data_IF_869500393938
#
_entry.id   IF_869500393938
#
_cell.length_a   1.000
_cell.length_b   1.000
_cell.length_c   1.000
_cell.angle_alpha   90.00
_cell.angle_beta   90.00
_cell.angle_gamma   90.00
#
_symmetry.space_group_name_H-M   'P 1'
#
loop_
_entity.id
_entity.type
_entity.pdbx_description
1 polymer ?
#
# COMPACT_ATOMS: atom_id res chain seq x y z
N UNK A 1 20.67 -19.29 18.25
CA UNK A 1 20.27 -17.94 18.17
C UNK A 1 20.60 -17.11 19.44
N UNK A 2 20.57 -17.08 20.90
CA UNK A 2 21.34 -16.77 22.04
C UNK A 2 22.46 -16.42 21.65
N UNK A 3 23.68 -17.66 21.75
CA UNK A 3 24.62 -17.41 21.50
C UNK A 3 24.97 -16.61 20.30
N UNK A 4 24.62 -16.85 19.05
CA UNK A 4 24.90 -15.45 18.15
C UNK A 4 24.32 -14.12 18.52
N UNK A 5 23.75 -13.71 19.30
CA UNK A 5 23.59 -12.52 19.59
C UNK A 5 24.71 -12.27 20.80
N UNK A 6 24.78 -13.07 21.19
CA UNK A 6 25.77 -12.92 22.57
C UNK A 6 27.31 -12.18 21.70
N UNK A 7 27.69 -13.12 20.94
CA UNK A 7 28.72 -13.06 20.01
C UNK A 7 28.60 -11.58 19.02
N UNK A 8 27.37 -11.31 18.55
CA UNK A 8 27.07 -10.05 17.98
C UNK A 8 27.34 -8.46 18.89
N UNK A 9 27.07 -9.21 20.65
CA UNK A 9 27.13 -7.91 21.49
C UNK A 9 28.71 -8.28 22.05
N UNK A 10 29.49 -8.72 22.00
CA UNK A 10 30.77 -8.79 21.86
C UNK A 10 31.61 -8.21 20.83
N UNK A 11 31.21 -8.67 19.93
CA UNK A 11 32.08 -7.87 18.37
C UNK A 11 31.56 -6.74 18.06
N UNK A 12 30.20 -6.21 18.57
CA UNK A 12 29.57 -4.81 18.27
C UNK A 12 29.71 -3.88 19.07
N UNK A 13 29.81 -4.07 20.59
CA UNK A 13 29.83 -3.60 21.72
C UNK A 13 28.54 -2.69 22.05
N UNK A 14 27.24 -3.36 21.54
CA UNK A 14 26.05 -3.32 21.37
C UNK A 14 25.52 -4.20 22.71
N UNK A 15 24.51 -3.35 23.53
CA UNK A 15 23.94 -4.60 24.50
C UNK A 15 22.02 -4.62 23.75
N UNK A 16 22.39 -5.62 24.07
CA UNK A 16 20.66 -6.00 23.63
C UNK A 16 19.48 -5.94 24.85
N UNK A 17 18.51 -5.28 24.67
CA UNK A 17 17.90 -4.76 25.47
C UNK A 17 16.48 -5.88 25.43
N UNK A 18 16.79 -7.33 26.42
CA UNK A 18 15.84 -8.38 26.44
C UNK A 18 14.48 -8.38 27.18
N UNK A 19 14.88 -6.95 28.17
CA UNK A 19 13.14 -6.50 28.51
C UNK A 19 12.41 -5.29 27.63
N UNK A 20 13.13 -5.01 26.33
CA UNK A 20 12.25 -4.51 25.90
C UNK A 20 11.99 -5.08 24.58
N UNK A 21 12.33 -6.43 24.32
CA UNK A 21 12.42 -7.57 23.53
C UNK A 21 11.10 -8.38 24.08
N UNK A 22 10.27 -8.75 22.44
CA UNK A 22 9.38 -9.65 22.60
C UNK A 22 9.71 -10.79 21.57
N UNK A 23 9.76 -11.90 21.73
CA UNK A 23 9.28 -13.26 21.61
C UNK A 23 7.75 -13.73 20.94
N UNK A 24 8.04 -14.12 19.61
CA UNK A 24 6.38 -14.55 18.89
C UNK A 24 6.39 -16.00 18.07
N UNK A 25 6.11 -16.55 19.62
CA UNK A 25 5.71 -17.76 18.92
C UNK A 25 4.69 -18.55 17.71
N UNK A 26 4.68 -19.64 16.81
CA UNK A 26 3.74 -19.50 16.04
C UNK A 26 3.95 -21.19 15.34
N UNK A 27 2.52 -21.38 15.18
CA UNK A 27 2.90 -23.18 15.22
C UNK A 27 3.03 -23.40 16.20
N UNK A 28 3.64 -25.20 16.13
CA UNK A 28 4.29 -25.69 16.92
C UNK A 28 5.41 -25.25 18.00
N UNK A 29 5.72 -24.32 17.34
CA UNK A 29 6.47 -23.05 18.74
C UNK A 29 5.82 -22.70 19.70
N UNK A 30 4.68 -22.49 20.04
CA UNK A 30 3.89 -21.75 20.70
C UNK A 30 3.64 -23.15 21.82
N UNK A 31 3.60 -24.43 21.86
CA UNK A 31 4.25 -25.20 22.43
C UNK A 31 5.14 -25.26 23.40
N UNK A 32 6.67 -24.72 23.17
CA UNK A 32 7.17 -23.94 23.89
C UNK A 32 7.65 -22.36 23.99
N UNK A 33 6.90 -22.45 24.16
CA UNK A 33 6.90 -20.37 24.67
C UNK A 33 7.44 -20.04 25.77
N UNK A 34 6.93 -20.71 26.79
CA UNK A 34 7.60 -20.96 28.18
C UNK A 34 8.92 -20.90 28.30
N UNK A 35 9.51 -22.11 27.92
CA UNK A 35 10.72 -22.22 27.66
C UNK A 35 11.59 -21.32 27.12
N UNK A 36 11.28 -20.77 25.74
CA UNK A 36 11.93 -19.71 24.64
C UNK A 36 12.25 -18.42 25.86
N UNK A 37 11.59 -17.99 26.32
CA UNK A 37 10.70 -16.51 27.20
C UNK A 37 12.06 -17.08 28.28
N UNK A 38 12.07 -18.08 29.18
CA UNK A 38 13.26 -18.51 29.69
C UNK A 38 14.30 -18.04 29.30
N UNK A 39 14.65 -18.92 28.15
CA UNK A 39 15.86 -18.82 27.81
C UNK A 39 16.60 -17.42 27.47
N UNK A 40 15.22 -17.12 26.55
CA UNK A 40 15.95 -15.66 26.11
C UNK A 40 15.88 -14.43 27.05
N UNK A 41 15.01 -14.56 28.49
CA UNK A 41 15.02 -13.67 29.10
C UNK A 41 13.89 -12.25 28.28
N UNK A 42 13.18 -12.86 27.60
CA UNK A 42 12.08 -11.73 26.76
C UNK A 42 11.07 -12.08 27.26
N UNK A 43 9.93 -11.02 27.00
CA UNK A 43 8.35 -10.97 27.45
C UNK A 43 8.41 -11.88 25.84
N UNK A 44 6.85 -12.84 26.15
CA UNK A 44 5.99 -13.43 25.06
C UNK A 44 5.44 -12.05 24.33
N UNK A 45 5.11 -12.06 23.42
CA UNK A 45 4.30 -11.63 22.09
C UNK A 45 3.24 -11.63 21.44
N UNK A 46 1.84 -10.87 21.65
CA UNK A 46 0.61 -11.42 21.01
C UNK A 46 0.79 -10.65 19.77
N UNK A 47 0.29 -11.65 19.05
CA UNK A 47 -0.40 -10.51 17.48
C UNK A 47 -1.94 -10.25 18.25
N UNK A 48 -1.81 -8.70 16.95
CA UNK A 48 -1.16 -8.32 16.54
C UNK A 48 -0.02 -7.52 16.63
N UNK A 49 1.71 -8.00 16.32
CA UNK A 49 2.23 -6.94 17.10
C UNK A 49 2.34 -5.68 16.20
N UNK A 50 3.29 -4.46 17.00
CA UNK A 50 3.46 -3.47 15.37
C UNK A 50 4.79 -3.47 15.45
N UNK A 51 5.75 -3.23 14.26
CA UNK A 51 6.85 -3.22 13.41
C UNK A 51 7.24 -1.86 12.73
N UNK A 52 7.80 -1.09 13.53
CA UNK A 52 7.79 0.59 12.90
C UNK A 52 5.97 0.90 12.87
N UNK A 53 5.32 0.65 13.67
CA UNK A 53 4.12 1.14 13.60
C UNK A 53 3.15 0.97 13.01
N UNK A 54 3.57 -0.19 12.14
CA UNK A 54 2.52 -0.80 11.40
C UNK A 54 2.11 -2.21 11.59
N UNK A 55 0.84 -2.24 12.12
CA UNK A 55 0.56 -3.57 12.70
C UNK A 55 0.92 -5.01 11.91
N UNK A 56 1.40 -5.87 12.44
CA UNK A 56 1.72 -6.81 11.56
C UNK A 56 0.54 -8.06 11.92
N UNK A 57 0.18 -8.91 11.01
CA UNK A 57 -0.47 -9.94 11.50
C UNK A 57 -0.82 -10.78 9.79
N UNK A 58 -1.38 -11.88 10.59
CA UNK A 58 -2.14 -12.85 8.97
C UNK A 58 -3.37 -12.21 8.22
N UNK A 59 -4.52 -11.93 9.23
CA UNK A 59 -5.81 -11.55 9.07
C UNK A 59 -5.38 -10.28 8.54
N UNK A 60 -6.74 -10.05 7.67
CA UNK A 60 -7.40 -8.68 7.32
C UNK A 60 -7.14 -7.90 7.97
N UNK A 61 -6.74 -6.68 7.81
CA UNK A 61 -6.92 -5.38 8.52
C UNK A 61 -8.20 -5.50 9.14
N UNK A 62 -8.72 -4.20 10.05
CA UNK A 62 -9.70 -4.14 10.85
C UNK A 62 -10.21 -3.23 11.27
N UNK A 63 -11.10 -2.22 11.46
CA UNK A 63 -10.87 -0.46 11.67
C UNK A 63 -10.34 -0.44 13.32
N UNK A 64 -10.30 -1.56 13.85
CA UNK A 64 -9.83 -1.26 15.07
C UNK A 64 -8.21 -1.05 14.90
N UNK A 65 -7.59 -1.58 13.84
CA UNK A 65 -5.93 -1.45 13.39
C UNK A 65 -5.80 -0.06 13.31
N UNK A 66 -6.39 0.58 12.68
CA UNK A 66 -6.28 1.99 12.13
C UNK A 66 -6.82 2.84 13.82
N UNK A 67 -7.48 2.59 14.76
CA UNK A 67 -7.44 3.32 16.34
C UNK A 67 -6.29 4.42 16.26
N UNK A 68 -5.06 4.00 16.51
CA UNK A 68 -3.82 5.38 16.71
C UNK A 68 -3.95 5.97 15.08
N UNK A 69 -4.44 5.86 14.26
CA UNK A 69 -4.38 6.72 13.68
C UNK A 69 -5.70 7.68 13.99
N UNK A 70 -7.26 7.23 14.15
CA UNK A 70 -7.94 8.00 14.65
C UNK A 70 -7.61 8.52 16.28
N UNK A 71 -6.95 8.52 17.09
CA UNK A 71 -6.36 9.24 18.30
C UNK A 71 -5.23 9.99 17.78
N UNK A 72 -4.43 9.91 16.76
CA UNK A 72 -3.96 11.18 16.50
C UNK A 72 -4.98 12.64 16.08
N UNK A 73 -5.70 11.86 15.25
CA UNK A 73 -6.62 12.64 14.25
C UNK A 73 -7.35 13.51 16.19
N UNK A 74 -8.04 12.82 16.66
CA UNK A 74 -8.45 13.45 18.17
C UNK A 74 -7.20 14.38 18.73
N UNK A 75 -6.46 13.96 19.27
CA UNK A 75 -5.28 14.95 19.63
C UNK A 75 -5.13 15.85 19.50
N UNK A 76 -5.27 16.11 17.48
CA UNK A 76 -5.01 17.51 17.25
C UNK A 76 -5.28 18.08 17.15
N UNK A 77 -7.29 17.74 16.74
CA UNK A 77 -8.24 17.84 16.97
C UNK A 77 -8.76 19.12 18.62
N UNK A 78 -7.98 18.54 19.57
CA UNK A 78 -8.25 19.05 20.76
C UNK A 78 -7.19 19.87 21.22
N UNK A 79 -5.55 19.76 20.49
CA UNK A 79 -5.02 20.95 20.77
C UNK A 79 -5.38 22.25 20.23
N UNK A 80 -5.70 22.11 18.79
CA UNK A 80 -5.92 23.26 18.09
C UNK A 80 -6.71 24.07 18.47
N UNK A 81 -6.52 25.25 19.08
CA UNK A 81 -8.03 26.14 19.04
C UNK A 81 -8.47 26.59 17.94
N UNK A 82 -9.22 25.48 16.65
CA UNK A 82 -9.42 26.24 15.60
C UNK A 82 -10.47 27.50 15.47
N UNK A 83 -10.96 27.78 16.48
CA UNK A 83 -11.90 28.65 16.82
C UNK A 83 -10.88 30.41 16.41
N UNK A 84 -10.22 30.67 16.21
CA UNK A 84 -9.11 31.50 16.54
C UNK A 84 -8.56 31.89 14.62
N UNK A 85 -8.92 30.64 13.93
CA UNK A 85 -8.09 29.93 13.24
C UNK A 85 -9.37 30.83 11.62
N UNK A 86 -9.12 31.74 10.64
CA UNK A 86 -9.73 31.85 9.51
C UNK A 86 -10.28 30.26 9.08
N UNK A 87 -11.01 30.43 7.86
CA UNK A 87 -11.20 29.10 6.99
C UNK A 87 -10.20 28.84 6.14
N UNK A 88 -9.25 29.60 5.67
CA UNK A 88 -8.04 29.92 4.60
C UNK A 88 -7.26 29.00 5.86
N UNK A 89 -7.02 29.22 7.12
CA UNK A 89 -5.87 29.01 8.13
C UNK A 89 -6.28 27.36 8.43
N UNK A 90 -7.64 27.03 8.56
CA UNK A 90 -8.08 25.88 8.70
C UNK A 90 -7.79 24.73 7.39
N UNK A 91 -8.19 25.47 6.51
CA UNK A 91 -7.79 24.46 4.79
C UNK A 91 -6.16 24.16 5.22
N UNK A 92 -5.36 25.17 5.02
CA UNK A 92 -4.16 25.03 5.46
C UNK A 92 -3.86 23.83 6.26
N UNK A 93 -4.16 23.71 7.39
CA UNK A 93 -3.83 22.96 8.32
C UNK A 93 -4.67 21.08 7.84
N UNK A 94 -5.48 21.56 7.40
CA UNK A 94 -6.35 20.24 6.86
C UNK A 94 -5.44 19.36 5.62
N UNK A 95 -4.79 20.44 4.50
CA UNK A 95 -4.31 19.85 3.95
C UNK A 95 -2.38 19.20 4.21
N UNK A 96 -1.92 20.17 5.20
CA UNK A 96 -0.47 19.78 5.31
C UNK A 96 -0.45 18.94 6.50
N UNK A 97 -1.40 19.22 7.49
CA UNK A 97 -1.36 18.10 8.98
C UNK A 97 -2.28 16.92 8.74
N UNK A 98 -3.57 17.37 8.64
CA UNK A 98 -4.11 16.09 8.54
C UNK A 98 -4.40 14.93 8.01
N UNK A 99 -3.68 15.48 6.81
CA UNK A 99 -3.66 14.23 5.04
C UNK A 99 -1.95 13.41 5.88
N UNK A 100 -1.09 13.88 6.10
CA UNK A 100 0.23 13.43 6.79
C UNK A 100 -0.42 12.25 7.78
N UNK A 101 -0.92 12.49 8.60
CA UNK A 101 -1.21 11.74 10.14
C UNK A 101 -1.59 10.22 9.47
N UNK A 102 -2.32 10.02 8.29
CA UNK A 102 -2.97 8.86 8.35
C UNK A 102 -2.20 8.08 7.03
N UNK A 103 -0.90 9.08 6.01
CA UNK A 103 -0.43 8.94 5.11
C UNK A 103 0.75 7.65 5.30
N UNK A 104 1.09 7.43 6.65
CA UNK A 104 2.30 6.18 6.35
C UNK A 104 1.00 4.96 6.48
N UNK A 105 0.08 4.71 7.21
CA UNK A 105 -0.52 3.50 6.71
C UNK A 105 -1.30 3.35 5.87
N UNK A 106 -1.82 4.75 5.04
CA UNK A 106 -2.60 4.26 3.49
C UNK A 106 -1.33 4.28 2.11
N UNK A 107 0.35 4.50 2.69
CA UNK A 107 1.42 3.47 2.05
C UNK A 107 1.41 2.31 1.92
N UNK A 108 1.02 1.62 2.86
CA UNK A 108 0.77 0.27 3.03
C UNK A 108 -0.52 -0.35 2.73
N UNK A 109 -1.27 0.23 3.30
CA UNK A 109 -2.91 -0.73 2.95
C UNK A 109 -4.10 0.14 2.56
N UNK A 110 -4.54 -0.37 2.15
CA UNK A 110 -5.99 0.33 1.53
C UNK A 110 -6.73 0.85 2.75
N UNK A 111 -7.27 2.42 2.82
CA UNK A 111 -7.88 2.60 3.82
C UNK A 111 -9.71 1.83 4.02
N UNK A 112 -9.87 1.59 4.82
CA UNK A 112 -11.30 1.07 5.02
C UNK A 112 -12.29 2.11 5.23
N UNK A 113 -13.94 1.72 4.20
CA UNK A 113 -14.58 2.42 4.29
C UNK A 113 -15.03 3.28 5.46
N UNK A 114 -15.49 2.59 6.71
CA UNK A 114 -15.69 3.25 7.73
C UNK A 114 -14.30 3.75 8.65
N UNK A 115 -13.15 3.63 8.21
CA UNK A 115 -12.27 4.67 8.70
C UNK A 115 -11.82 5.94 8.22
N UNK A 116 -11.94 5.86 6.94
CA UNK A 116 -12.35 7.33 5.66
C UNK A 116 -13.31 7.93 6.20
N UNK A 117 -15.07 7.49 6.55
CA UNK A 117 -15.91 7.93 6.45
C UNK A 117 -15.63 9.29 8.23
N UNK A 118 -14.64 8.21 9.02
CA UNK A 118 -14.56 8.60 10.37
C UNK A 118 -13.41 9.93 10.01
N UNK A 119 -12.65 9.57 9.57
CA UNK A 119 -11.33 10.66 9.36
C UNK A 119 -11.91 11.60 8.28
N UNK A 120 -13.26 11.55 7.41
CA UNK A 120 -13.43 12.84 6.97
C UNK A 120 -14.65 13.34 7.81
N UNK A 121 -14.90 13.05 9.01
CA UNK A 121 -16.18 13.60 9.34
C UNK A 121 -15.32 14.49 10.54
N UNK A 122 -13.49 14.30 11.56
CA UNK A 122 -13.07 14.73 11.92
C UNK A 122 -12.38 16.00 11.17
N UNK A 123 -12.26 15.97 10.05
CA UNK A 123 -11.92 16.80 9.42
C UNK A 123 -12.81 18.25 8.59
N UNK A 124 -14.01 17.49 8.77
CA UNK A 124 -15.03 18.20 8.22
C UNK A 124 -15.80 18.68 9.35
N UNK A 125 -15.40 18.35 10.76
CA UNK A 125 -15.72 19.11 12.12
C UNK A 125 -14.85 20.11 12.53
N UNK A 126 -13.68 19.80 11.81
CA UNK A 126 -12.45 21.35 12.22
C UNK A 126 -12.75 21.96 11.58
N UNK A 127 -13.07 21.97 10.21
CA UNK A 127 -12.80 23.26 8.87
C UNK A 127 -14.40 23.97 9.33
N UNK A 128 -15.60 22.95 9.53
CA UNK A 128 -16.55 24.03 9.36
C UNK A 128 -16.84 24.42 10.81
N UNK A 129 -17.04 23.53 12.22
CA UNK A 129 -17.07 24.50 13.79
C UNK A 129 -15.64 25.18 14.48
N UNK A 130 -15.00 24.91 13.72
CA UNK A 130 -13.48 25.66 14.10
C UNK A 130 -13.38 25.03 16.13
N UNK A 131 -13.02 23.77 16.37
CA UNK A 131 -13.56 23.30 17.73
C UNK A 131 -14.25 24.00 19.04
N UNK A 132 -15.42 24.54 18.17
CA UNK A 132 -16.82 24.98 19.11
C UNK A 132 -17.63 23.83 19.42
N UNK A 133 -17.92 23.58 20.33
CA UNK A 133 -19.10 22.24 21.10
C UNK A 133 -20.30 22.60 20.47
N UNK A 134 -20.82 24.04 19.84
CA UNK A 134 -22.18 23.79 18.87
C UNK A 134 -21.97 23.62 17.58
N UNK A 135 -22.70 22.82 17.12
CA UNK A 135 -23.12 22.36 15.60
C UNK A 135 -23.41 23.87 14.24
N UNK A 136 -22.25 23.84 14.12
CA UNK A 136 -22.46 25.21 12.73
C UNK A 136 -23.29 24.38 11.48
N UNK A 137 -23.79 25.20 11.11
CA UNK A 137 -24.32 24.78 9.14
C UNK A 137 -22.95 24.40 8.33
N UNK A 138 -22.97 23.51 7.85
CA UNK A 138 -22.46 23.26 6.71
C UNK A 138 -22.94 23.46 5.42
N UNK A 139 -22.22 25.03 4.75
CA UNK A 139 -22.49 25.18 3.37
C UNK A 139 -22.54 24.47 2.02
N UNK A 140 -21.53 23.36 2.44
CA UNK A 140 -21.56 22.42 1.02
C UNK A 140 -21.05 21.22 1.80
N UNK A 141 -21.32 19.97 1.08
CA UNK A 141 -20.78 19.05 0.98
C UNK A 141 -19.55 18.61 0.82
N UNK A 142 -19.16 17.93 2.01
CA UNK A 142 -17.18 17.23 1.77
C UNK A 142 -17.09 17.30 0.39
N UNK A 143 -17.48 16.37 -0.40
CA UNK A 143 -17.37 15.71 -1.45
C UNK A 143 -16.88 17.44 -2.75
N UNK A 144 -17.80 18.23 -2.43
CA UNK A 144 -17.54 19.35 -3.08
C UNK A 144 -16.59 20.24 -3.00
N UNK A 145 -15.70 20.34 -1.36
CA UNK A 145 -14.75 20.69 -1.01
C UNK A 145 -13.78 20.23 -1.09
N UNK A 146 -13.61 18.50 -1.64
CA UNK A 146 -12.55 18.00 -1.73
C UNK A 146 -12.33 18.37 -3.92
N UNK A 147 -13.36 18.93 -4.72
CA UNK A 147 -12.74 19.10 -5.66
C UNK A 147 -11.61 20.19 -5.74
N UNK A 148 -11.23 19.86 -7.24
CA UNK A 148 -10.15 21.12 -7.43
C UNK A 148 -10.13 22.33 -7.99
N UNK A 149 -9.37 23.20 -7.58
CA UNK A 149 -10.28 24.42 -7.55
C UNK A 149 -10.86 25.15 -8.98
N UNK A 150 -10.47 24.79 -10.06
CA UNK A 150 -10.72 25.13 -11.20
C UNK A 150 -12.27 24.33 -11.12
N UNK A 151 -12.76 23.23 -10.43
CA UNK A 151 -13.93 22.93 -10.58
C UNK A 151 -14.79 23.16 -9.93
N UNK A 152 -14.50 24.41 -9.37
CA UNK A 152 -15.33 25.13 -7.73
C UNK A 152 -15.13 24.67 -6.66
N UNK A 153 -14.07 23.54 -6.15
CA UNK A 153 -13.88 22.74 -4.81
C UNK A 153 -13.00 24.26 -3.97
N UNK A 154 -12.44 23.93 -3.17
CA UNK A 154 -11.41 24.01 -2.17
C UNK A 154 -9.94 23.57 -2.25
N UNK A 155 -10.00 22.51 -3.14
CA UNK A 155 -9.04 21.77 -2.80
C UNK A 155 -8.58 20.96 -1.51
N UNK A 156 -9.47 20.56 -1.08
CA UNK A 156 -9.33 19.47 0.22
C UNK A 156 -8.48 18.31 -0.24
N UNK A 157 -7.57 18.07 0.20
CA UNK A 157 -6.82 16.73 -0.48
C UNK A 157 -7.90 15.30 -0.01
N UNK A 158 -8.21 14.30 -0.71
CA UNK A 158 -9.23 13.28 -0.89
C UNK A 158 -8.43 12.29 -0.35
N UNK A 159 -8.72 12.13 0.58
CA UNK A 159 -8.12 10.96 1.31
C UNK A 159 -8.14 9.50 0.77
N UNK A 160 -9.34 8.88 0.13
CA UNK A 160 -9.37 8.12 -0.84
C UNK A 160 -8.37 7.92 -2.09
N UNK A 161 -8.69 9.48 -2.91
CA UNK A 161 -7.65 9.70 -4.16
C UNK A 161 -6.18 9.82 -3.60
N UNK A 162 -5.68 9.97 -2.68
CA UNK A 162 -4.22 10.15 -1.72
C UNK A 162 -3.78 8.57 -1.84
N UNK A 163 -4.65 7.70 -0.78
CA UNK A 163 -4.46 6.43 -0.65
C UNK A 163 -3.57 5.57 -2.33
N UNK A 164 -4.51 5.99 -2.81
CA UNK A 164 -5.22 5.10 -4.28
C UNK A 164 -3.46 5.49 -5.20
N UNK A 165 -3.04 6.97 -4.65
CA UNK A 165 -1.76 7.38 -5.35
C UNK A 165 -0.45 6.95 -4.87
N UNK A 166 -0.61 6.84 -3.09
CA UNK A 166 0.19 6.37 -2.47
C UNK A 166 0.69 4.65 -2.68
N UNK A 167 -0.63 4.33 -3.04
CA UNK A 167 -0.73 2.26 -3.15
C UNK A 167 0.09 2.24 -5.23
N UNK A 168 -0.67 3.19 -5.71
CA UNK A 168 0.16 3.13 -6.95
C UNK A 168 1.84 3.46 -7.34
N UNK A 169 2.09 4.34 -6.47
CA UNK A 169 3.94 4.49 -6.20
C UNK A 169 4.54 3.09 -6.46
N UNK A 170 3.74 2.01 -5.25
CA UNK A 170 4.75 0.95 -5.33
C UNK A 170 4.10 -0.09 -6.96
N UNK A 171 2.79 0.02 -7.66
CA UNK A 171 3.01 -0.73 -8.98
C UNK A 171 4.40 -0.24 -9.87
N UNK A 172 3.97 1.36 -9.80
CA UNK A 172 5.25 2.00 -10.72
C UNK A 172 6.86 1.65 -10.55
N UNK A 173 6.89 1.34 -9.20
CA UNK A 173 8.15 0.84 -8.49
C UNK A 173 8.24 -0.22 -9.29
N UNK A 174 7.46 -1.27 -8.81
CA UNK A 174 7.82 -3.07 -9.32
C UNK A 174 7.98 -2.91 -10.64
N UNK A 175 7.32 -1.81 -11.40
CA UNK A 175 7.21 -1.09 -13.20
C UNK A 175 8.52 -1.84 -13.34
N UNK A 176 9.36 -0.83 -13.14
CA UNK A 176 10.45 0.35 -13.21
C UNK A 176 11.53 0.21 -12.88
N UNK A 177 11.55 -0.07 -11.66
CA UNK A 177 12.79 -0.16 -10.58
C UNK A 177 13.07 -1.68 -10.56
N UNK A 178 14.77 -1.92 -10.65
CA UNK A 178 15.87 -2.93 -10.11
C UNK A 178 16.03 -2.98 -8.54
N UNK A 179 15.47 -3.45 -7.92
CA UNK A 179 16.02 -3.50 -6.66
C UNK A 179 15.77 -4.51 -5.33
N UNK A 180 16.35 -4.88 -4.43
CA UNK A 180 16.27 -5.88 -3.48
C UNK A 180 14.46 -6.05 -3.50
N UNK A 181 13.89 -5.25 -2.84
CA UNK A 181 12.42 -5.10 -2.75
C UNK A 181 11.59 -5.72 -3.57
N UNK A 182 12.00 -5.20 -4.86
CA UNK A 182 11.39 -5.20 -5.90
C UNK A 182 11.73 -6.67 -6.45
N UNK A 183 12.93 -7.18 -6.71
CA UNK A 183 13.30 -8.56 -6.47
C UNK A 183 12.50 -9.69 -5.86
N UNK A 184 12.65 -9.57 -4.50
CA UNK A 184 11.43 -10.42 -3.42
C UNK A 184 10.16 -10.06 -3.80
N UNK A 185 9.20 -9.01 -4.52
CA UNK A 185 8.16 -9.28 -4.57
C UNK A 185 7.48 -9.86 -5.90
N UNK A 186 8.71 -9.21 -6.82
CA UNK A 186 8.75 -10.61 -8.24
C UNK A 186 9.09 -11.94 -8.38
N UNK A 187 9.56 -12.27 -7.13
CA UNK A 187 9.88 -13.92 -7.20
C UNK A 187 8.81 -14.46 -5.90
N UNK A 188 8.45 -13.77 -5.53
CA UNK A 188 7.18 -13.74 -4.09
C UNK A 188 5.95 -14.05 -5.00
N UNK A 189 5.36 -13.10 -5.96
CA UNK A 189 4.33 -12.73 -6.26
C UNK A 189 4.47 -12.81 -8.19
N UNK A 190 4.95 -12.65 -8.63
CA UNK A 190 5.42 -12.67 -10.11
C UNK A 190 5.32 -14.30 -10.70
N UNK A 191 6.69 -15.06 -10.14
CA UNK A 191 7.28 -15.83 -10.80
C UNK A 191 8.14 -15.67 -12.30
N UNK A 192 7.15 -16.52 -12.86
CA UNK A 192 7.28 -16.00 -14.39
C UNK A 192 6.48 -15.16 -15.20
N UNK A 193 5.15 -14.70 -14.45
CA UNK A 193 4.26 -14.20 -14.90
C UNK A 193 4.33 -12.38 -14.96
N UNK A 194 3.65 -12.10 -16.02
CA UNK A 194 4.25 -10.24 -15.90
C UNK A 194 2.82 -9.74 -14.86
N UNK A 195 3.08 -8.57 -14.13
CA UNK A 195 2.41 -7.99 -13.10
C UNK A 195 0.54 -7.86 -14.33
N UNK A 196 0.15 -7.67 -15.53
CA UNK A 196 -0.96 -8.00 -15.85
C UNK A 196 -1.78 -8.81 -15.46
N UNK A 197 -0.86 -10.17 -16.04
CA UNK A 197 -1.57 -11.39 -15.99
C UNK A 197 -1.62 -12.20 -13.83
N UNK A 198 -1.06 -11.09 -12.98
CA UNK A 198 -1.32 -11.73 -11.82
C UNK A 198 -2.70 -11.15 -11.02
N UNK A 199 -2.85 -12.49 -10.65
CA UNK A 199 -4.07 -11.98 -9.96
C UNK A 199 -4.25 -11.93 -8.27
N UNK A 200 -5.00 -11.61 -7.89
CA UNK A 200 -4.82 -11.67 -5.78
C UNK A 200 -5.12 -12.57 -5.72
N UNK A 201 -4.34 -14.00 -4.72
CA UNK A 201 -4.99 -15.07 -4.24
C UNK A 201 -5.66 -15.22 -3.00
N UNK A 202 -6.24 -15.54 -2.33
CA UNK A 202 -6.94 -15.20 -0.99
C UNK A 202 -5.68 -15.26 0.38
N UNK A 203 -4.30 -16.32 0.55
CA UNK A 203 -3.15 -16.38 0.97
C UNK A 203 -2.94 -14.91 0.60
N UNK A 204 -2.83 -14.56 -0.14
CA UNK A 204 -1.65 -13.16 -0.34
C UNK A 204 -1.58 -12.20 0.77
N UNK A 205 -0.60 -11.70 1.01
CA UNK A 205 -0.69 -10.65 2.02
C UNK A 205 -1.85 -9.12 1.86
N UNK A 206 -1.95 -8.54 2.63
CA UNK A 206 -3.16 -7.29 2.43
C UNK A 206 -2.34 -6.72 1.92
N UNK A 207 -1.08 -6.17 1.84
CA UNK A 207 -0.49 -5.31 0.96
C UNK A 207 -0.60 -6.02 -0.37
N UNK A 208 -0.20 -6.84 -0.62
CA UNK A 208 -0.39 -7.35 -2.42
C UNK A 208 -1.87 -7.04 -2.15
N UNK A 209 -2.76 -7.76 -1.93
CA UNK A 209 -4.27 -7.75 -2.34
C UNK A 209 -4.74 -6.37 -2.86
N UNK A 210 -4.35 -5.48 -1.69
CA UNK A 210 -4.38 -4.00 -1.71
C UNK A 210 -4.22 -3.29 -2.83
N UNK A 211 -2.56 -4.20 -3.68
CA UNK A 211 -2.04 -3.42 -4.75
C UNK A 211 -2.97 -3.51 -5.87
N UNK A 212 -3.14 -5.26 -5.94
CA UNK A 212 -3.65 -5.81 -6.96
C UNK A 212 -5.63 -5.62 -7.13
N UNK A 213 -6.07 -4.79 -6.22
CA UNK A 213 -7.22 -4.09 -6.45
C UNK A 213 -7.01 -2.64 -7.38
N UNK A 214 -5.98 -2.15 -7.13
CA UNK A 214 -5.97 -0.63 -7.75
C UNK A 214 -5.06 -0.70 -9.27
N UNK A 215 -4.83 -2.14 -9.09
CA UNK A 215 -3.83 -2.21 -10.09
C UNK A 215 -3.91 -2.06 -11.91
N UNK A 216 -5.31 -2.62 -11.85
CA UNK A 216 -5.88 -1.97 -13.25
C UNK A 216 -5.90 -0.84 -13.53
N UNK A 217 -6.71 0.19 -12.64
CA UNK A 217 -6.32 1.33 -12.94
C UNK A 217 -5.29 2.25 -13.19
N UNK A 218 -4.03 1.88 -12.15
CA UNK A 218 -3.00 1.98 -12.63
C UNK A 218 -2.41 2.14 -14.04
N UNK A 219 -2.67 0.77 -14.35
CA UNK A 219 -2.30 0.27 -15.94
C UNK A 219 -3.04 0.62 -16.69
N UNK A 220 -3.99 1.13 -16.40
CA UNK A 220 -5.15 2.03 -18.15
C UNK A 220 -4.78 3.38 -17.74
N UNK A 221 -4.05 3.89 -16.81
CA UNK A 221 -3.43 5.22 -16.48
C UNK A 221 -1.90 5.72 -17.67
N UNK A 222 -1.41 4.23 -17.49
CA UNK A 222 -0.25 4.47 -18.11
C UNK A 222 0.30 4.01 -19.61
N UNK A 223 1.35 4.54 -20.20
CA UNK A 223 1.70 3.83 -21.62
C UNK A 223 2.91 2.91 -21.31
N UNK A 224 2.82 1.81 -21.46
CA UNK A 224 4.01 1.06 -21.88
C UNK A 224 5.08 1.41 -22.71
N UNK A 225 6.17 1.76 -22.50
CA UNK A 225 7.30 2.14 -23.57
C UNK A 225 8.33 0.79 -23.06
N UNK A 226 7.98 0.15 -24.40
CA UNK A 226 9.32 -1.25 -24.36
C UNK A 226 10.23 -0.57 -25.01
N UNK A 227 11.03 -1.05 -23.60
CA UNK A 227 12.46 -0.71 -24.07
C UNK A 227 13.47 -2.41 -24.89
N UNK A 228 13.77 -3.30 -23.88
CA UNK A 228 14.51 -4.51 -24.59
C UNK A 228 13.14 -5.63 -25.00
N UNK A 229 12.17 -5.70 -24.25
CA UNK A 229 10.82 -6.44 -24.79
C UNK A 229 11.38 -7.94 -24.23
N UNK A 230 12.40 -8.03 -23.52
CA UNK A 230 12.12 -9.39 -22.46
C UNK A 230 11.67 -10.09 -21.44
N UNK A 231 10.99 -8.59 -21.21
CA UNK A 231 9.69 -8.71 -19.64
C UNK A 231 8.14 -8.61 -20.25
N UNK A 232 7.81 -7.92 -21.58
CA UNK A 232 7.02 -7.93 -22.15
C UNK A 232 6.60 -8.89 -23.04
N UNK A 233 4.97 -9.96 -22.60
CA UNK A 233 4.97 -10.84 -23.44
C UNK A 233 4.09 -10.33 -24.96
N UNK A 234 4.22 -11.13 -25.78
CA UNK A 234 4.21 -10.47 -27.40
C UNK A 234 2.55 -10.60 -27.23
N UNK A 235 1.99 -11.47 -26.77
CA UNK A 235 0.46 -11.54 -27.30
C UNK A 235 -0.62 -11.23 -25.99
N UNK A 236 0.28 -11.24 -24.75
CA UNK A 236 -0.74 -11.05 -23.65
C UNK A 236 -0.83 -9.46 -22.96
N UNK A 237 0.42 -8.71 -23.33
CA UNK A 237 0.72 -7.56 -22.67
C UNK A 237 0.64 -6.10 -24.06
N UNK A 238 -0.17 -5.60 -23.22
CA UNK A 238 -0.45 -3.90 -24.17
C UNK A 238 0.88 -3.66 -24.40
N UNK A 239 1.49 -3.96 -25.42
CA UNK A 239 3.00 -3.12 -25.53
C UNK A 239 2.71 -2.46 -26.87
N UNK A 240 1.81 -2.45 -28.04
CA UNK A 240 1.42 -1.79 -29.21
C UNK A 240 -0.31 -1.53 -29.19
N UNK A 241 -0.50 -0.51 -29.42
CA UNK A 241 -1.64 -0.24 -29.55
C UNK A 241 -2.07 -0.10 -28.30
N UNK A 242 -3.65 -0.01 -27.95
CA UNK A 242 -4.55 0.34 -26.72
C UNK A 242 -5.27 -0.90 -26.11
N UNK A 243 -4.88 -2.45 -26.78
CA UNK A 243 -5.53 -3.51 -26.24
C UNK A 243 -4.78 -4.89 -26.86
N UNK A 244 -4.11 -5.71 -25.89
CA UNK A 244 -3.39 -6.92 -25.86
C UNK A 244 -4.01 -7.58 -27.21
N UNK A 245 -3.08 -8.33 -27.95
CA UNK A 245 -2.96 -8.55 -29.06
C UNK A 245 -4.00 -10.06 -28.82
N UNK A 246 -3.70 -10.78 -27.72
CA UNK A 246 -4.92 -11.58 -27.35
C UNK A 246 -6.53 -11.77 -27.55
N UNK A 247 -6.92 -10.10 -27.46
CA UNK A 247 -8.05 -9.53 -27.61
C UNK A 247 -8.16 -9.03 -28.87
N UNK A 248 -7.35 -8.48 -29.74
CA UNK A 248 -7.86 -7.94 -30.84
C UNK A 248 -7.38 -9.33 -31.95
N UNK A 249 -6.76 -10.40 -31.65
CA UNK A 249 -6.72 -11.81 -32.65
C UNK A 249 -6.67 -12.51 -31.78
N UNK A 250 -8.16 -13.07 -30.85
CA UNK A 250 -8.12 -14.49 -30.12
C UNK A 250 -7.98 -15.58 -31.07
N UNK A 251 -8.78 -15.68 -32.71
CA UNK A 251 -8.34 -16.75 -33.46
C UNK A 251 -6.51 -16.89 -33.13
N UNK A 252 -6.34 -16.29 -33.69
CA UNK A 252 -4.79 -16.51 -33.48
C UNK A 252 -3.66 -17.20 -32.52
N UNK A 253 -4.25 -16.27 -31.13
CA UNK A 253 -3.68 -16.57 -30.06
C UNK A 253 -4.01 -18.02 -29.37
N UNK A 254 -4.78 -18.53 -29.84
CA UNK A 254 -5.80 -19.47 -29.54
C UNK A 254 -4.60 -21.33 -30.36
N UNK A 255 -4.28 -20.87 -31.26
CA UNK A 255 -3.25 -22.28 -32.69
C UNK A 255 -1.96 -21.73 -31.93
N UNK A 256 -1.27 -20.41 -31.21
CA UNK A 256 0.02 -20.12 -31.33
C UNK A 256 0.63 -21.15 -30.07
N UNK A 257 1.74 -21.40 -30.73
CA UNK A 257 2.59 -22.85 -29.68
C UNK A 257 3.50 -22.07 -28.87
N UNK A 258 3.50 -20.61 -28.80
CA UNK A 258 4.32 -20.12 -27.55
C UNK A 258 3.67 -18.74 -27.26
N UNK A 259 2.35 -19.32 -26.62
CA UNK A 259 1.48 -17.93 -26.30
C UNK A 259 2.33 -16.65 -25.38
N UNK A 260 2.95 -17.62 -24.44
CA UNK A 260 3.63 -16.49 -23.22
C UNK A 260 4.97 -16.35 -24.01
N UNK A 261 5.79 -16.08 -25.05
CA UNK A 261 6.76 -15.94 -25.71
C UNK A 261 6.88 -14.28 -25.68
N UNK A 262 8.23 -13.70 -25.23
CA UNK A 262 8.64 -12.76 -24.73
C UNK A 262 8.51 -11.47 -26.39
N UNK A 263 8.01 -10.63 -26.20
CA UNK A 263 8.67 -9.64 -27.83
C UNK A 263 9.52 -9.57 -28.11
N UNK A 264 10.29 -9.71 -26.99
CA UNK A 264 12.20 -9.85 -27.47
C UNK A 264 12.25 -10.88 -28.08
N UNK A 265 11.81 -12.30 -28.14
CA UNK A 265 12.20 -13.70 -28.66
C UNK A 265 11.29 -13.39 -29.76
N UNK A 266 10.25 -13.27 -29.64
CA UNK A 266 9.20 -12.71 -31.00
C UNK A 266 9.42 -11.93 -32.13
N UNK A 267 10.44 -10.68 -31.84
CA UNK A 267 10.88 -9.75 -32.98
C UNK A 267 12.57 -9.83 -33.33
N UNK A 268 13.06 -10.16 -32.58
CA UNK A 268 14.67 -10.82 -32.76
C UNK A 268 15.32 -11.84 -33.65
N UNK A 269 14.67 -12.23 -34.04
CA UNK A 269 14.12 -13.47 -35.35
C UNK A 269 13.44 -12.95 -36.60
N UNK A 270 14.38 -12.98 -37.96
CA UNK A 270 13.87 -12.79 -39.06
C UNK A 270 13.88 -14.18 -39.91
N UNK A 271 13.36 -15.03 -40.19
CA UNK A 271 11.28 -14.24 -40.40
C UNK A 271 11.05 -14.14 -38.72
N UNK A 272 10.01 -13.27 -38.00
CA UNK A 272 9.29 -13.44 -36.90
C UNK A 272 9.21 -14.64 -36.75
N UNK A 273 9.79 -15.15 -35.34
CA UNK A 273 9.43 -16.35 -34.76
C UNK A 273 8.15 -16.53 -34.23
N UNK A 274 6.90 -16.12 -34.90
CA UNK A 274 5.33 -16.40 -34.70
C UNK A 274 5.26 -17.81 -34.91
N UNK A 275 5.85 -18.98 -34.04
CA UNK A 275 5.24 -20.00 -34.75
C UNK A 275 3.68 -20.56 -34.10
N UNK A 276 2.75 -21.16 -35.20
CA UNK A 276 1.84 -21.41 -34.82
C UNK A 276 1.14 -23.15 -34.96
#
# INVERSE_FOLDING_TARGET
>A
MKLLLSVFEQMSGLKINFHKSEIFCYGQAKEFEDEYIKLFGCNAGEYPFRYLGIPTHHRQLRNIDWRKVEERFEKKLTCWKAKHLSYGGRLVLLNSVFCSLSMFMMSFFEILKGVLKKLDQYRSRFFWQGGSDKKKYRLAKWDILCRPKDQGGLGVIDLKVQNKCLLSKWIVNLLNDEGTWQSLLRNKYLSSKSLPQVQAKPNNSHFWRGLMKIKEEVLACGSFEIKDGKQSRFWEDTWVGQRPFREQYPSIYNIARQPHASVASVLSSEPLNISF
#
